data_IF_541507434200
#
_entry.id   IF_541507434200
#
_cell.length_a   1.000
_cell.length_b   1.000
_cell.length_c   1.000
_cell.angle_alpha   90.00
_cell.angle_beta   90.00
_cell.angle_gamma   90.00
#
_symmetry.space_group_name_H-M   'P 1'
#
loop_
_entity.id
_entity.type
_entity.pdbx_description
1 polymer ?
#
# COMPACT_ATOMS: atom_id res chain seq x y z
N UNK A 1 24.38 4.52 -14.64
CA UNK A 1 24.83 3.43 -13.07
C UNK A 1 25.58 3.60 -13.03
N UNK A 2 26.17 3.59 -11.37
CA UNK A 2 27.29 2.61 -11.35
C UNK A 2 27.20 2.29 -10.02
N UNK A 3 28.70 1.26 -10.33
CA UNK A 3 28.70 0.05 -8.90
C UNK A 3 29.29 0.49 -7.84
N UNK A 4 29.15 0.12 -6.72
CA UNK A 4 29.85 0.21 -4.96
C UNK A 4 30.23 -0.86 -5.13
N UNK A 5 31.87 -0.18 -4.63
CA UNK A 5 32.72 -1.50 -3.76
C UNK A 5 32.00 -1.87 -2.19
N UNK A 6 31.19 -3.25 -2.52
CA UNK A 6 30.82 -4.20 -1.92
C UNK A 6 31.75 -4.03 -0.66
N UNK A 7 31.49 -4.23 0.49
CA UNK A 7 31.94 -4.05 1.93
C UNK A 7 31.66 -5.49 2.85
N UNK A 8 32.20 -6.33 2.35
CA UNK A 8 31.73 -7.94 3.55
C UNK A 8 32.75 -8.06 4.61
N UNK A 9 33.61 -6.88 4.98
CA UNK A 9 34.68 -7.01 6.36
C UNK A 9 33.61 -6.60 7.71
N UNK A 10 32.80 -5.92 7.35
CA UNK A 10 31.18 -5.45 8.47
C UNK A 10 30.30 -6.49 8.89
N UNK A 11 30.34 -7.68 7.87
CA UNK A 11 29.79 -9.34 8.18
C UNK A 11 30.49 -10.44 8.41
N UNK A 12 31.92 -10.28 8.59
CA UNK A 12 32.28 -11.14 9.57
C UNK A 12 32.24 -12.05 10.15
N UNK A 13 31.33 -13.45 10.07
CA UNK A 13 30.70 -14.19 11.02
C UNK A 13 30.53 -14.50 12.38
N UNK A 14 32.11 -13.82 12.55
CA UNK A 14 32.43 -13.96 14.34
C UNK A 14 31.60 -12.63 15.26
N UNK A 15 31.32 -11.47 14.38
CA UNK A 15 30.80 -10.14 15.11
C UNK A 15 28.89 -9.66 15.01
N UNK A 16 28.61 -10.66 14.43
CA UNK A 16 26.85 -10.50 14.58
C UNK A 16 26.18 -11.55 15.25
N UNK A 17 24.87 -11.60 16.03
CA UNK A 17 24.34 -12.63 16.12
C UNK A 17 24.12 -13.45 15.32
N UNK A 18 22.84 -14.86 15.64
CA UNK A 18 22.04 -15.64 14.95
C UNK A 18 20.99 -15.14 14.77
N UNK A 19 20.77 -14.29 15.03
CA UNK A 19 19.04 -13.15 15.03
C UNK A 19 20.21 -12.33 14.16
N UNK A 20 20.48 -11.37 14.18
CA UNK A 20 21.11 -10.51 13.30
C UNK A 20 21.68 -11.04 11.86
N UNK A 21 22.23 -12.34 12.01
CA UNK A 21 21.81 -12.76 10.73
C UNK A 21 20.90 -13.62 9.76
N UNK A 22 19.42 -13.58 10.63
CA UNK A 22 18.24 -13.96 10.14
C UNK A 22 17.65 -12.49 9.58
N UNK A 23 18.26 -11.26 9.17
CA UNK A 23 17.75 -10.12 8.28
C UNK A 23 17.36 -10.63 7.05
N UNK A 24 16.24 -10.16 6.22
CA UNK A 24 15.47 -10.46 5.19
C UNK A 24 16.72 -9.72 4.10
N UNK A 25 17.60 -9.28 4.19
CA UNK A 25 18.87 -8.91 3.43
C UNK A 25 19.79 -9.65 2.53
N UNK A 26 19.70 -10.05 2.17
CA UNK A 26 20.88 -10.80 0.86
C UNK A 26 22.21 -10.47 1.55
N UNK A 27 23.45 -11.34 1.91
CA UNK A 27 24.71 -11.27 1.86
C UNK A 27 25.21 -10.40 0.77
N UNK A 28 24.87 -10.00 -0.01
CA UNK A 28 25.19 -9.18 -1.20
C UNK A 28 24.11 -7.62 -0.69
N UNK A 29 23.06 -7.39 -0.75
CA UNK A 29 22.41 -6.55 -0.63
C UNK A 29 22.95 -5.64 1.15
N UNK A 30 23.30 -6.82 1.85
CA UNK A 30 24.37 -6.29 3.43
C UNK A 30 25.19 -5.59 3.28
N UNK A 31 26.24 -5.99 2.10
CA UNK A 31 27.90 -5.69 1.53
C UNK A 31 27.62 -4.34 0.99
N UNK A 32 26.38 -4.19 0.26
CA UNK A 32 26.44 -2.97 -0.83
C UNK A 32 25.80 -1.81 0.58
N UNK A 33 24.98 -2.07 1.46
CA UNK A 33 24.44 -1.08 2.54
C UNK A 33 26.27 -0.82 3.58
N UNK A 34 26.89 -1.69 3.43
CA UNK A 34 27.89 -1.34 3.88
C UNK A 34 28.79 -0.56 3.52
N UNK A 35 28.55 -1.15 1.58
CA UNK A 35 29.61 -0.43 0.92
C UNK A 35 29.34 0.85 0.59
N UNK A 36 27.88 1.40 0.94
CA UNK A 36 27.33 2.62 0.75
C UNK A 36 27.90 3.54 1.81
N UNK A 37 27.67 2.88 3.07
CA UNK A 37 28.21 3.52 4.06
C UNK A 37 29.66 4.11 4.38
N UNK A 38 30.38 3.13 3.85
CA UNK A 38 32.09 3.61 3.53
C UNK A 38 31.91 4.38 2.80
N UNK A 39 31.24 4.42 1.95
CA UNK A 39 31.47 5.43 1.01
C UNK A 39 31.08 6.87 1.36
N UNK A 40 30.28 7.40 1.72
CA UNK A 40 29.24 8.41 2.12
C UNK A 40 29.70 8.71 3.88
N UNK A 41 30.00 7.85 4.35
CA UNK A 41 30.40 8.30 5.84
C UNK A 41 29.83 9.00 6.31
N UNK A 42 28.34 9.41 6.50
CA UNK A 42 27.37 9.99 6.93
C UNK A 42 27.62 10.37 8.11
N UNK A 43 26.73 11.76 8.60
CA UNK A 43 26.86 12.42 9.87
C UNK A 43 25.59 12.16 10.27
N UNK A 44 24.11 12.31 9.57
CA UNK A 44 22.78 11.57 10.10
C UNK A 44 22.46 10.85 8.95
N UNK A 45 21.66 9.64 9.95
CA UNK A 45 21.06 9.08 9.20
C UNK A 45 19.55 8.57 9.71
N UNK A 46 19.06 8.06 8.67
CA UNK A 46 17.61 7.92 8.84
C UNK A 46 17.35 6.47 8.52
N UNK A 47 16.92 5.36 9.39
CA UNK A 47 16.50 4.00 8.93
C UNK A 47 14.55 4.51 8.68
N UNK A 48 14.10 3.65 7.68
CA UNK A 48 12.35 4.01 8.00
C UNK A 48 12.06 2.44 7.48
N UNK A 49 11.44 1.58 8.19
CA UNK A 49 11.22 0.02 8.35
C UNK A 49 12.56 -0.33 9.36
N UNK A 50 11.84 -0.79 10.70
CA UNK A 50 13.02 -1.61 11.26
C UNK A 50 12.38 -2.93 11.42
N UNK A 51 11.53 -3.54 11.19
CA UNK A 51 10.68 -4.48 11.10
C UNK A 51 11.64 -5.06 12.85
N UNK A 52 12.40 -6.23 13.10
CA UNK A 52 12.57 -6.66 14.19
C UNK A 52 14.50 -5.88 14.50
N UNK A 53 14.63 -5.09 13.64
CA UNK A 53 15.64 -4.52 13.87
C UNK A 53 17.48 -5.18 13.35
N UNK A 54 17.72 -6.49 12.45
CA UNK A 54 18.56 -6.92 11.67
C UNK A 54 19.26 -5.80 11.01
N UNK A 55 18.48 -4.75 10.21
CA UNK A 55 19.07 -3.88 9.21
C UNK A 55 19.82 -3.01 10.14
N UNK A 56 18.85 -2.35 11.43
CA UNK A 56 19.33 -1.11 12.44
C UNK A 56 21.23 -1.62 13.11
N UNK A 57 20.79 -3.01 13.43
CA UNK A 57 21.79 -3.75 14.14
C UNK A 57 23.38 -3.73 13.18
N UNK A 58 23.34 -4.12 11.56
CA UNK A 58 24.11 -4.37 10.73
C UNK A 58 24.31 -2.51 10.42
N UNK A 59 23.69 -1.41 10.04
CA UNK A 59 23.90 -0.11 10.28
C UNK A 59 25.09 -0.09 11.48
N UNK A 60 24.73 -0.57 13.05
CA UNK A 60 24.97 0.49 13.89
C UNK A 60 26.76 -0.31 14.36
N UNK A 61 26.62 -1.84 13.63
CA UNK A 61 27.85 -2.48 13.69
C UNK A 61 28.85 -1.65 12.48
N UNK A 62 27.94 -1.48 11.43
CA UNK A 62 29.11 -1.27 10.54
C UNK A 62 30.23 0.09 10.47
N UNK A 63 28.65 1.27 11.32
CA UNK A 63 29.52 2.60 11.58
C UNK A 63 30.77 2.39 12.31
N UNK A 64 30.58 1.17 13.83
CA UNK A 64 31.49 0.96 14.59
C UNK A 64 33.13 1.01 14.29
N UNK A 65 32.82 -0.37 12.70
CA UNK A 65 33.69 -0.79 11.77
C UNK A 65 34.59 -0.04 11.50
N UNK A 66 33.84 1.17 10.38
CA UNK A 66 34.33 2.71 10.45
C UNK A 66 34.93 3.33 10.98
N UNK A 67 34.69 3.46 12.40
CA UNK A 67 35.29 4.14 13.47
C UNK A 67 34.82 5.57 13.21
N UNK A 68 33.13 5.74 12.66
CA UNK A 68 32.12 6.89 12.84
C UNK A 68 31.37 7.16 13.30
N UNK A 69 30.99 8.01 14.34
CA UNK A 69 29.58 8.28 15.03
C UNK A 69 28.63 9.34 14.26
N UNK A 70 28.03 9.29 13.68
CA UNK A 70 26.47 9.91 13.00
C UNK A 70 25.57 9.68 14.21
N UNK A 71 24.74 10.74 14.15
CA UNK A 71 23.22 10.24 14.53
C UNK A 71 22.66 9.73 13.96
N UNK A 72 21.90 8.93 14.50
CA UNK A 72 21.17 7.53 13.60
C UNK A 72 19.30 7.66 13.85
N UNK A 73 18.54 7.95 13.22
CA UNK A 73 17.11 7.41 14.20
C UNK A 73 16.62 6.75 12.78
N UNK A 74 15.90 5.63 13.85
CA UNK A 74 15.61 4.17 12.90
C UNK A 74 13.83 4.60 13.41
N UNK A 75 12.83 4.37 12.51
CA UNK A 75 11.71 4.84 12.58
C UNK A 75 10.72 3.62 12.00
N UNK A 76 9.95 3.21 12.56
CA UNK A 76 8.85 2.35 12.35
C UNK A 76 7.38 2.53 12.60
N UNK A 77 6.58 2.37 11.93
CA UNK A 77 4.98 2.67 11.94
C UNK A 77 4.42 1.85 13.12
N UNK A 78 5.01 0.81 13.59
CA UNK A 78 4.30 -0.57 14.15
C UNK A 78 5.30 -0.13 15.76
N UNK A 79 4.80 -0.41 16.84
CA UNK A 79 5.73 -0.47 17.92
C UNK A 79 6.10 -1.70 18.29
N UNK A 80 5.25 -2.70 18.24
CA UNK A 80 5.43 -4.18 17.87
C UNK A 80 5.68 -5.12 16.85
N UNK A 81 6.86 -5.71 16.68
CA UNK A 81 7.27 -6.21 15.61
C UNK A 81 6.33 -7.23 15.09
N UNK A 82 5.93 -7.35 13.71
CA UNK A 82 5.08 -7.80 12.86
C UNK A 82 4.99 -8.87 12.65
N UNK A 83 6.07 -9.71 12.83
CA UNK A 83 5.85 -11.85 12.81
C UNK A 83 5.54 -11.97 14.27
N UNK A 84 6.26 -11.12 15.44
CA UNK A 84 6.36 -11.83 17.02
C UNK A 84 5.97 -10.30 17.67
N UNK A 85 4.16 -10.14 18.00
CA UNK A 85 3.33 -9.00 18.38
C UNK A 85 3.85 -8.79 19.91
N UNK A 86 4.61 -9.91 20.39
CA UNK A 86 4.91 -10.04 21.94
C UNK A 86 6.12 -9.07 22.39
N UNK A 87 6.90 -9.07 20.76
CA UNK A 87 8.06 -8.30 21.33
C UNK A 87 7.95 -6.70 20.41
N UNK A 88 9.07 -5.97 20.69
CA UNK A 88 9.10 -4.53 20.43
C UNK A 88 9.96 -4.50 19.14
N UNK A 89 9.55 -3.73 18.14
CA UNK A 89 10.01 -3.89 16.83
C UNK A 89 11.47 -2.86 17.14
N UNK A 90 12.48 -3.70 16.45
CA UNK A 90 14.01 -3.63 16.76
C UNK A 90 14.79 -4.05 17.85
N UNK A 91 14.00 -4.98 18.38
CA UNK A 91 14.56 -5.79 19.88
C UNK A 91 15.72 -6.42 19.26
N UNK A 92 16.44 -6.82 18.32
CA UNK A 92 17.35 -6.97 17.80
C UNK A 92 18.52 -6.32 17.77
N UNK A 93 18.58 -5.06 17.44
CA UNK A 93 19.48 -4.13 17.67
C UNK A 93 19.49 -3.26 18.98
N UNK A 94 18.41 -3.88 19.89
CA UNK A 94 18.64 -2.99 21.49
C UNK A 94 19.67 -2.88 21.95
N UNK A 95 21.05 -3.77 21.90
CA UNK A 95 21.66 -4.03 22.89
C UNK A 95 22.92 -3.42 22.14
N UNK A 96 23.01 -3.12 21.25
CA UNK A 96 23.80 -2.17 20.28
C UNK A 96 23.15 -0.82 20.24
N UNK A 97 22.00 -0.11 19.95
CA UNK A 97 21.32 0.86 20.77
C UNK A 97 21.67 1.40 22.02
N UNK A 98 21.56 0.50 22.81
CA UNK A 98 22.26 1.29 24.05
C UNK A 98 23.50 1.52 24.30
N UNK A 99 24.34 1.16 23.47
CA UNK A 99 25.53 1.23 23.70
C UNK A 99 25.93 2.28 22.73
N UNK A 100 25.00 2.81 22.36
CA UNK A 100 24.96 3.60 21.36
C UNK A 100 24.48 4.96 21.76
N UNK A 101 24.37 4.91 22.71
CA UNK A 101 23.08 6.18 23.62
C UNK A 101 21.95 7.17 22.94
N UNK A 102 22.41 8.60 23.24
CA UNK A 102 21.85 9.31 22.52
C UNK A 102 21.94 9.46 21.13
N UNK A 103 22.98 9.01 20.51
CA UNK A 103 23.40 8.93 19.02
C UNK A 103 22.42 8.40 18.54
N UNK A 104 22.22 7.36 18.73
CA UNK A 104 20.71 6.52 18.14
C UNK A 104 19.37 6.33 18.74
N UNK A 105 18.26 6.54 18.16
CA UNK A 105 16.68 6.78 18.49
C UNK A 105 16.47 5.62 17.91
N UNK A 106 15.13 4.92 18.19
CA UNK A 106 13.74 4.51 17.92
C UNK A 106 12.58 4.97 18.12
N UNK A 107 12.28 5.70 17.16
CA UNK A 107 10.89 6.46 16.80
C UNK A 107 9.53 4.77 16.51
N UNK A 108 8.88 5.21 17.41
CA UNK A 108 7.65 3.66 16.98
C UNK A 108 6.59 4.12 16.92
N UNK A 109 5.70 3.87 15.97
CA UNK A 109 4.07 3.46 16.18
C UNK A 109 3.90 4.77 15.41
N UNK A 110 4.28 5.56 14.70
CA UNK A 110 4.23 6.40 14.06
C UNK A 110 4.29 6.49 12.61
N UNK A 111 4.18 6.79 11.58
CA UNK A 111 4.93 7.28 10.29
C UNK A 111 5.93 8.20 10.03
N UNK A 112 6.92 8.29 9.15
CA UNK A 112 8.05 9.14 9.33
C UNK A 112 7.51 10.74 8.76
N UNK A 113 6.33 10.63 8.10
CA UNK A 113 5.74 11.88 8.15
C UNK A 113 5.34 13.04 9.42
N UNK A 114 4.84 12.06 10.69
CA UNK A 114 4.94 12.01 11.97
C UNK A 114 6.58 13.11 12.77
N UNK A 115 7.29 12.10 12.27
CA UNK A 115 8.93 12.37 13.49
C UNK A 115 9.12 13.29 12.27
N UNK A 116 9.37 13.29 11.48
CA UNK A 116 10.53 14.06 10.90
C UNK A 116 11.10 15.55 10.91
N UNK A 117 9.49 16.28 12.07
CA UNK A 117 9.98 17.55 12.45
C UNK A 117 10.99 17.39 13.87
N UNK A 118 10.78 16.17 14.63
CA UNK A 118 11.61 15.91 15.56
C UNK A 118 12.90 15.56 15.45
N UNK A 119 13.13 14.68 14.18
CA UNK A 119 15.02 14.79 13.36
C UNK A 119 15.28 15.55 12.90
N UNK A 120 14.75 16.56 12.26
CA UNK A 120 14.83 18.19 11.73
C UNK A 120 15.74 17.70 10.67
N UNK A 121 16.12 18.72 9.84
CA UNK A 121 16.87 18.62 8.89
C UNK A 121 18.87 18.26 8.44
N UNK A 122 19.14 18.09 7.80
CA UNK A 122 20.40 17.78 7.13
C UNK A 122 20.53 16.48 7.11
N UNK A 123 20.10 15.71 6.77
CA UNK A 123 20.13 14.34 6.67
C UNK A 123 20.35 13.83 5.21
N UNK A 124 22.05 13.31 5.83
CA UNK A 124 22.50 13.26 4.40
C UNK A 124 22.66 11.63 4.29
N UNK A 125 21.93 10.36 4.84
CA UNK A 125 21.55 9.55 4.54
C UNK A 125 20.45 8.69 4.79
N UNK A 126 19.92 8.02 3.97
CA UNK A 126 18.11 7.75 4.47
C UNK A 126 18.34 5.73 3.89
N UNK A 127 17.63 5.23 4.70
CA UNK A 127 17.24 3.64 4.08
C UNK A 127 15.92 3.56 4.14
N UNK A 128 15.52 2.97 3.22
CA UNK A 128 13.61 2.76 3.35
C UNK A 128 13.68 1.31 2.21
N UNK A 129 13.05 0.79 3.72
CA UNK A 129 12.80 -1.08 3.49
C UNK A 129 11.37 -0.80 4.36
N UNK A 130 10.57 -0.82 4.12
CA UNK A 130 8.92 -0.83 4.18
C UNK A 130 7.99 -2.03 4.03
N UNK A 131 7.53 -1.72 3.36
CA UNK A 131 5.98 -2.60 2.81
C UNK A 131 6.20 -2.97 1.27
N UNK A 132 7.50 -2.65 0.53
CA UNK A 132 7.24 -2.77 -0.78
C UNK A 132 6.53 -2.59 -1.93
N UNK A 133 5.16 -1.81 -1.35
CA UNK A 133 4.06 -2.18 -2.55
C UNK A 133 3.52 -0.37 -2.32
N UNK A 134 2.73 0.37 -3.48
CA UNK A 134 2.41 1.30 -3.52
C UNK A 134 1.64 1.66 -2.46
N UNK A 135 1.34 2.79 -1.71
CA UNK A 135 2.40 3.98 -1.72
C UNK A 135 3.15 3.82 -0.56
N UNK A 136 3.71 2.95 0.35
CA UNK A 136 4.27 3.11 1.17
C UNK A 136 6.13 4.20 1.58
N UNK A 137 6.82 3.49 0.15
CA UNK A 137 7.97 4.02 0.09
C UNK A 137 8.28 5.18 -0.27
N UNK A 138 7.51 5.81 -1.43
CA UNK A 138 7.15 6.79 -2.05
C UNK A 138 6.48 7.99 -1.24
N UNK A 139 5.46 7.56 -0.22
CA UNK A 139 5.02 8.72 0.69
C UNK A 139 6.41 8.78 1.68
N UNK A 140 7.14 7.92 1.94
CA UNK A 140 8.39 8.16 2.89
C UNK A 140 9.14 8.94 2.32
N UNK A 141 9.81 8.36 1.37
CA UNK A 141 10.33 9.98 0.65
C UNK A 141 9.76 10.76 0.38
N UNK A 142 8.76 11.27 -0.18
CA UNK A 142 7.95 12.27 -0.12
C UNK A 142 8.18 13.23 0.92
N UNK A 143 7.66 12.54 2.23
CA UNK A 143 7.99 13.07 3.87
C UNK A 143 9.16 13.46 4.25
N UNK A 144 10.11 13.07 3.83
CA UNK A 144 11.98 13.11 4.20
C UNK A 144 12.88 13.90 3.17
N UNK A 145 12.00 14.50 1.61
CA UNK A 145 12.77 14.91 0.76
C UNK A 145 13.09 16.54 1.06
N UNK A 146 12.09 17.68 1.67
CA UNK A 146 12.83 18.79 1.74
C UNK A 146 13.45 18.54 2.94
N UNK A 147 13.61 17.84 3.70
CA UNK A 147 14.95 17.24 4.91
C UNK A 147 15.98 16.74 4.99
N UNK A 148 16.70 16.20 3.41
CA UNK A 148 18.03 15.88 3.23
C UNK A 148 18.59 17.13 3.01
N UNK A 149 19.78 16.80 3.18
CA UNK A 149 20.99 17.27 3.48
C UNK A 149 21.71 17.73 1.52
N UNK A 150 22.41 18.24 0.86
CA UNK A 150 22.96 18.59 -0.37
C UNK A 150 24.12 17.35 -0.59
N UNK A 151 23.24 16.67 -1.91
CA UNK A 151 24.09 15.46 -1.96
C UNK A 151 24.05 14.19 -0.88
N UNK A 152 22.63 14.40 -0.56
CA UNK A 152 22.26 13.20 0.70
C UNK A 152 22.30 11.86 -0.29
N UNK A 153 22.20 10.18 0.72
CA UNK A 153 22.00 9.27 -0.08
C UNK A 153 20.78 8.69 -0.17
N UNK A 154 19.95 8.21 -1.00
CA UNK A 154 18.92 7.11 -0.65
C UNK A 154 19.31 6.20 -0.64
N UNK A 155 18.51 4.60 0.07
CA UNK A 155 19.58 3.26 -0.40
C UNK A 155 17.63 2.82 -0.13
N UNK A 156 17.34 1.87 -0.97
CA UNK A 156 15.88 1.44 -1.22
C UNK A 156 16.22 -0.15 -1.64
N UNK A 157 15.93 -0.99 -0.37
CA UNK A 157 15.99 -2.39 -0.71
C UNK A 157 14.26 -2.84 -1.14
N UNK A 158 14.66 -4.04 -1.46
CA UNK A 158 12.92 -4.77 -2.62
C UNK A 158 13.14 -3.78 -4.04
N UNK A 159 14.50 -3.47 -4.80
CA UNK A 159 14.06 -2.83 -6.05
C UNK A 159 13.91 -3.27 -7.01
N UNK A 160 13.97 -5.14 -6.66
CA UNK A 160 13.81 -6.18 -7.87
C UNK A 160 12.70 -6.90 -7.05
N UNK A 161 12.13 -6.97 -6.11
CA UNK A 161 11.05 -7.80 -5.58
C UNK A 161 10.35 -8.35 -6.07
N UNK A 162 9.52 -7.48 -7.26
CA UNK A 162 8.64 -7.59 -7.93
C UNK A 162 8.66 -9.14 -8.85
N UNK A 163 10.11 -8.63 -9.38
CA UNK A 163 10.65 -9.64 -10.09
C UNK A 163 11.46 -11.21 -9.44
N UNK A 164 11.96 -11.02 -8.46
CA UNK A 164 12.69 -11.94 -7.51
C UNK A 164 11.67 -12.80 -6.82
N UNK A 165 10.35 -12.11 -6.29
CA UNK A 165 9.20 -12.69 -5.67
C UNK A 165 8.71 -13.74 -5.82
N UNK A 166 8.25 -13.30 -8.12
CA UNK A 166 7.10 -14.56 -8.69
C UNK A 166 7.28 -15.50 -7.89
N UNK A 167 8.82 -16.52 -7.75
CA UNK A 167 8.92 -17.91 -7.37
C UNK A 167 8.41 -18.31 -5.51
N UNK A 168 8.14 -17.60 -4.62
CA UNK A 168 8.15 -17.43 -3.51
C UNK A 168 6.19 -17.77 -3.27
N UNK A 169 5.56 -18.45 -2.35
CA UNK A 169 4.39 -18.29 -2.52
C UNK A 169 3.09 -17.72 -2.19
N UNK A 170 4.66 -16.15 -1.93
CA UNK A 170 3.94 -15.08 -1.23
C UNK A 170 4.01 -13.48 -2.06
N UNK A 171 4.93 -14.00 -3.16
CA UNK A 171 5.83 -12.48 -4.06
C UNK A 171 4.15 -12.03 -5.02
N UNK A 172 4.03 -11.03 -4.46
CA UNK A 172 2.83 -10.20 -5.26
C UNK A 172 3.48 -9.81 -5.88
N UNK A 173 2.73 -9.68 -7.34
CA UNK A 173 3.46 -8.88 -8.47
C UNK A 173 3.20 -7.28 -8.83
N UNK A 174 2.69 -6.69 -7.60
CA UNK A 174 2.65 -5.60 -6.62
C UNK A 174 3.81 -4.82 -5.48
N UNK A 175 5.02 -5.39 -5.46
CA UNK A 175 6.14 -5.30 -4.77
C UNK A 175 7.02 -4.85 -5.21
N UNK A 176 6.64 -3.38 -5.88
CA UNK A 176 7.44 -2.36 -6.87
C UNK A 176 7.66 -1.02 -6.80
N UNK A 177 6.96 -0.65 -4.84
CA UNK A 177 7.68 0.51 -5.03
C UNK A 177 8.82 1.44 -4.55
N UNK A 178 9.52 0.51 -4.01
CA UNK A 178 11.37 0.78 -4.01
C UNK A 178 11.76 1.04 -5.51
N UNK A 179 11.08 0.28 -6.53
CA UNK A 179 12.02 0.84 -8.06
C UNK A 179 11.20 1.81 -8.42
N UNK A 180 9.95 2.13 -8.14
CA UNK A 180 8.72 3.33 -8.67
C UNK A 180 9.67 4.24 -7.64
N UNK A 181 9.90 4.45 -6.75
CA UNK A 181 10.22 5.49 -6.32
C UNK A 181 12.08 5.84 -6.69
N UNK A 182 12.68 4.81 -6.60
CA UNK A 182 13.75 4.86 -7.07
C UNK A 182 14.25 5.76 -8.59
N UNK A 183 13.14 5.14 -9.23
CA UNK A 183 13.14 5.41 -11.02
C UNK A 183 12.89 7.62 -11.01
N UNK A 184 11.66 7.74 -10.02
CA UNK A 184 10.90 8.96 -10.26
C UNK A 184 12.24 10.16 -9.16
N UNK A 185 12.98 9.63 -8.77
CA UNK A 185 14.20 10.30 -8.41
C UNK A 185 15.09 10.82 -8.91
N UNK A 186 15.53 11.92 -9.37
CA UNK A 186 16.76 12.14 -10.22
C UNK A 186 18.33 12.65 -9.17
N UNK A 187 19.07 12.24 -9.85
CA UNK A 187 20.08 11.71 -9.53
C UNK A 187 21.14 10.63 -9.39
N UNK A 188 22.35 10.43 -8.86
CA UNK A 188 22.92 9.55 -9.62
C UNK A 188 22.86 8.02 -8.85
N UNK A 189 22.47 7.19 -9.45
CA UNK A 189 21.92 5.79 -9.59
C UNK A 189 23.14 4.72 -9.26
N UNK A 190 22.85 4.64 -7.93
CA UNK A 190 24.19 3.16 -7.77
C UNK A 190 22.80 2.12 -7.74
N UNK A 191 23.35 1.14 -8.73
CA UNK A 191 22.42 -0.25 -8.88
C UNK A 191 23.66 -1.21 -9.25
N UNK A 192 23.92 -2.33 -8.87
CA UNK A 192 24.82 -3.70 -9.09
C UNK A 192 24.33 -4.62 -9.95
N UNK A 193 25.24 -5.53 -9.80
CA UNK A 193 24.62 -6.97 -10.42
C UNK A 193 24.75 -7.48 -9.20
N UNK A 194 24.14 -8.77 -8.67
CA UNK A 194 23.88 -9.69 -7.93
C UNK A 194 24.32 -10.92 -8.01
N UNK A 195 25.77 -11.22 -8.40
CA UNK A 195 26.08 -13.09 -8.97
C UNK A 195 25.54 -13.88 -8.27
N UNK A 196 25.24 -13.82 -6.99
CA UNK A 196 25.07 -14.65 -6.25
C UNK A 196 23.01 -15.33 -6.11
N UNK A 197 22.32 -14.49 -7.16
CA UNK A 197 21.56 -14.96 -7.46
C UNK A 197 20.93 -16.04 -9.30
N UNK A 198 20.07 -16.11 -9.15
CA UNK A 198 20.35 -16.93 -10.60
C UNK A 198 19.79 -15.69 -11.89
N UNK A 199 18.77 -14.75 -11.27
CA UNK A 199 18.62 -13.47 -12.04
C UNK A 199 19.43 -12.51 -12.38
N UNK A 200 20.87 -12.62 -11.60
CA UNK A 200 21.71 -11.50 -11.57
C UNK A 200 20.89 -10.14 -11.18
N UNK A 201 20.12 -10.29 -10.60
CA UNK A 201 19.53 -9.01 -10.15
C UNK A 201 19.74 -8.57 -8.85
N UNK A 202 20.45 -7.26 -8.53
CA UNK A 202 20.38 -6.97 -7.22
C UNK A 202 18.78 -6.40 -6.81
N UNK A 203 18.94 -6.58 -5.19
CA UNK A 203 17.21 -6.17 -4.69
C UNK A 203 18.04 -5.23 -3.66
N UNK A 204 18.64 -4.94 -3.94
CA UNK A 204 19.23 -3.17 -3.41
C UNK A 204 19.43 -1.81 -4.79
N UNK A 205 19.38 -0.68 -4.21
CA UNK A 205 19.43 0.66 -5.10
C UNK A 205 19.73 2.17 -3.97
N UNK A 206 20.39 2.28 -4.96
CA UNK A 206 20.25 3.88 -4.15
C UNK A 206 20.48 5.04 -5.37
N UNK A 207 20.46 6.48 -4.32
CA UNK A 207 20.14 7.71 -5.57
C UNK A 207 21.09 8.96 -4.57
N UNK A 208 22.31 8.70 -5.26
CA UNK A 208 22.64 10.20 -4.50
C UNK A 208 21.77 11.62 -5.14
N UNK A 209 21.35 12.20 -4.48
CA UNK A 209 20.50 13.13 -4.85
C UNK A 209 21.40 14.68 -5.17
N UNK A 210 21.68 15.97 -5.97
CA UNK A 210 22.82 16.41 -6.57
C UNK A 210 22.22 18.29 -5.87
N UNK A 211 21.34 17.94 -4.75
CA UNK A 211 21.01 19.38 -4.26
C UNK A 211 19.42 19.94 -5.25
N UNK A 212 19.16 19.45 -5.98
CA UNK A 212 17.59 19.98 -6.87
C UNK A 212 16.65 19.42 -6.41
N UNK A 213 16.20 19.79 -4.92
CA UNK A 213 15.09 19.34 -4.11
C UNK A 213 13.90 19.42 -5.50
N UNK A 214 13.17 20.77 -6.55
CA UNK A 214 12.18 20.59 -7.07
C UNK A 214 12.23 20.12 -8.53
N UNK A 215 13.63 19.56 -9.04
CA UNK A 215 13.10 19.10 -10.61
C UNK A 215 12.64 17.56 -10.71
N UNK A 216 12.45 17.22 -9.38
CA UNK A 216 11.55 15.93 -9.65
C UNK A 216 10.32 15.79 -8.56
N UNK A 217 9.82 16.87 -7.96
CA UNK A 217 8.67 16.97 -7.22
C UNK A 217 7.45 16.12 -8.08
N UNK A 218 7.33 16.84 -8.97
CA UNK A 218 5.98 16.46 -10.37
C UNK A 218 6.25 14.75 -10.60
N UNK A 219 7.31 14.55 -10.52
CA UNK A 219 7.25 12.84 -11.22
C UNK A 219 6.85 12.12 -9.45
N UNK A 220 7.33 12.76 -8.32
CA UNK A 220 6.93 12.03 -7.06
C UNK A 220 5.23 11.57 -7.36
N UNK A 221 4.96 12.89 -7.54
CA UNK A 221 3.33 12.97 -7.09
C UNK A 221 2.40 12.11 -8.39
N UNK A 222 3.25 12.35 -9.65
CA UNK A 222 2.55 11.87 -10.53
C UNK A 222 2.65 9.96 -10.33
N UNK A 223 3.72 9.35 -9.89
CA UNK A 223 3.80 7.98 -9.54
C UNK A 223 3.05 8.33 -8.69
N UNK A 224 2.03 8.30 -7.83
CA UNK A 224 1.14 8.09 -6.64
C UNK A 224 -0.39 7.84 -7.62
N UNK A 225 -0.34 7.73 -9.23
CA UNK A 225 -1.11 7.68 -9.91
C UNK A 225 -0.87 5.90 -10.42
N UNK A 226 0.05 5.62 -10.20
CA UNK A 226 0.19 3.97 -10.29
C UNK A 226 -0.71 3.33 -9.42
N UNK A 227 -1.32 2.18 -10.03
CA UNK A 227 -1.69 1.23 -8.45
C UNK A 227 -1.28 0.79 -7.51
N UNK A 228 -1.97 1.12 -6.25
CA UNK A 228 -1.64 0.87 -4.84
C UNK A 228 -1.81 -0.43 -4.70
N UNK A 229 -1.37 -1.61 -3.65
CA UNK A 229 -1.23 -2.73 -3.60
C UNK A 229 -2.58 -2.63 -2.26
N UNK A 230 -2.59 -1.22 -1.53
CA UNK A 230 -3.50 -1.35 -0.16
C UNK A 230 -3.44 0.50 -0.19
N UNK A 231 -3.88 0.54 1.01
CA UNK A 231 -4.49 1.82 1.26
C UNK A 231 -4.03 1.74 2.76
N UNK A 232 -3.11 2.95 3.32
CA UNK A 232 -2.77 2.89 4.40
C UNK A 232 -3.69 3.52 5.37
N UNK A 233 -3.70 3.39 6.77
CA UNK A 233 -4.83 3.60 7.46
C UNK A 233 -4.82 4.66 7.72
N UNK A 234 -6.33 5.72 8.32
CA UNK A 234 -6.28 6.60 8.47
C UNK A 234 -5.62 7.33 9.42
N UNK A 235 -4.76 7.11 10.47
CA UNK A 235 -4.04 7.77 11.10
C UNK A 235 -2.44 8.61 10.65
N UNK A 236 -2.03 7.00 9.58
CA UNK A 236 -0.76 7.22 8.85
C UNK A 236 -1.23 8.49 7.64
N UNK A 237 -2.53 8.04 7.04
CA UNK A 237 -3.09 9.25 6.28
C UNK A 237 -3.13 10.74 6.41
N UNK A 238 -3.49 10.74 7.25
CA UNK A 238 -3.71 12.06 7.94
C UNK A 238 -2.09 12.81 8.40
N UNK A 239 -1.27 11.96 8.67
CA UNK A 239 0.39 12.32 8.95
C UNK A 239 1.14 12.59 7.62
N UNK A 240 0.54 11.86 6.44
CA UNK A 240 1.14 12.26 5.19
C UNK A 240 0.40 13.00 4.73
N UNK A 241 -0.90 13.60 4.79
CA UNK A 241 -1.76 14.77 4.30
C UNK A 241 -1.07 16.13 5.05
N UNK A 242 -1.31 15.87 6.09
CA UNK A 242 -0.34 17.23 7.26
C UNK A 242 0.88 17.40 6.78
N UNK A 243 2.01 16.39 6.29
CA UNK A 243 3.33 16.75 5.61
C UNK A 243 3.15 17.31 4.85
N UNK A 244 2.80 16.94 3.38
CA UNK A 244 2.09 17.09 2.37
C UNK A 244 2.00 18.34 2.42
N UNK A 245 1.02 18.89 2.98
CA UNK A 245 0.04 20.59 2.90
C UNK A 245 1.30 21.42 3.53
N UNK A 246 2.16 21.15 4.42
CA UNK A 246 3.32 21.74 4.80
C UNK A 246 4.39 22.07 3.85
N UNK A 247 5.13 20.55 3.29
CA UNK A 247 6.08 20.71 2.53
C UNK A 247 6.12 21.02 0.90
N UNK A 248 4.97 21.05 0.72
CA UNK A 248 4.65 21.42 -1.12
C UNK A 248 3.45 22.26 -0.80
N UNK A 249 2.30 22.38 -0.16
CA UNK A 249 0.88 23.39 -0.48
C UNK A 249 -0.15 22.37 -0.42
N UNK A 250 -1.00 23.16 -0.80
CA UNK A 250 -2.68 22.63 -1.14
C UNK A 250 -1.95 22.40 -2.09
N UNK A 251 -1.66 22.63 -3.47
CA UNK A 251 -1.96 22.00 -4.95
C UNK A 251 -1.66 20.63 -4.81
N UNK A 252 0.04 20.09 -4.27
CA UNK A 252 0.36 18.69 -3.97
C UNK A 252 -0.44 18.06 -3.34
N UNK A 253 -1.17 18.63 -2.15
CA UNK A 253 -2.50 17.88 -1.25
C UNK A 253 -3.15 17.48 -2.47
N UNK A 254 -3.61 18.73 -3.19
CA UNK A 254 -4.67 17.89 -4.01
C UNK A 254 -4.38 16.74 -5.17
N UNK A 255 -3.09 16.76 -5.55
CA UNK A 255 -2.98 16.09 -6.34
C UNK A 255 -3.03 14.35 -5.35
N UNK A 256 -2.06 14.37 -3.90
CA UNK A 256 -2.53 13.42 -3.27
C UNK A 256 -3.70 12.70 -3.11
N UNK A 257 -4.46 14.02 -2.84
CA UNK A 257 -5.82 13.24 -2.68
C UNK A 257 -6.69 12.55 -3.95
N UNK A 258 -6.33 12.74 -4.89
CA UNK A 258 -6.71 12.51 -6.36
C UNK A 258 -5.92 10.91 -6.33
N UNK A 259 -5.05 10.95 -6.22
CA UNK A 259 -4.32 9.89 -6.39
C UNK A 259 -4.97 8.39 -4.85
N UNK A 260 -5.53 9.32 -3.96
CA UNK A 260 -5.78 7.97 -2.84
C UNK A 260 -7.26 7.87 -3.42
N UNK A 261 -8.02 8.86 -3.86
CA UNK A 261 -9.49 8.32 -4.39
C UNK A 261 -9.15 7.39 -5.57
N UNK A 262 -8.57 8.30 -6.24
CA UNK A 262 -8.76 6.64 -7.51
C UNK A 262 -8.00 5.80 -7.43
N UNK A 263 -7.25 5.45 -6.50
CA UNK A 263 -6.71 4.01 -5.62
C UNK A 263 -7.34 3.19 -4.90
N UNK A 264 -8.16 4.05 -3.95
CA UNK A 264 -9.39 3.49 -3.23
C UNK A 264 -9.89 2.81 -4.34
N UNK A 265 -10.83 3.64 -5.54
CA UNK A 265 -11.51 3.24 -6.39
C UNK A 265 -11.44 1.87 -7.03
N UNK A 266 -9.73 1.86 -7.40
CA UNK A 266 -8.77 0.95 -8.54
C UNK A 266 -8.86 -0.30 -7.64
N UNK A 267 -8.23 -0.55 -6.17
CA UNK A 267 -8.48 -1.50 -5.27
C UNK A 267 -9.80 -2.31 -5.11
N UNK A 268 -11.09 -1.26 -5.14
CA UNK A 268 -12.64 -1.73 -4.63
C UNK A 268 -12.68 -2.53 -6.17
N UNK A 269 -12.31 -2.37 -7.59
CA UNK A 269 -12.79 -3.16 -8.50
C UNK A 269 -11.69 -4.32 -8.68
N UNK A 270 -10.49 -4.40 -8.22
CA UNK A 270 -9.75 -5.14 -8.26
C UNK A 270 -10.19 -6.46 -7.79
N UNK A 271 -10.78 -6.19 -6.10
CA UNK A 271 -11.14 -7.20 -5.46
C UNK A 271 -12.56 -7.57 -5.86
N UNK A 272 -13.43 -6.73 -6.71
CA UNK A 272 -14.28 -7.33 -7.51
C UNK A 272 -14.13 -7.89 -8.25
N UNK A 273 -13.49 -7.89 -9.37
CA UNK A 273 -12.61 -8.70 -10.11
C UNK A 273 -12.21 -10.20 -9.94
N UNK A 274 -12.00 -10.53 -8.78
CA UNK A 274 -11.21 -11.93 -8.78
C UNK A 274 -12.97 -12.25 -7.75
N UNK A 275 -14.08 -12.29 -8.24
CA UNK A 275 -15.07 -12.63 -7.12
C UNK A 275 -16.03 -13.85 -8.41
N UNK A 276 -15.96 -14.83 -8.39
CA UNK A 276 -16.69 -15.87 -9.42
C UNK A 276 -18.29 -15.51 -9.36
N UNK A 277 -19.03 -15.47 -10.19
CA UNK A 277 -20.61 -15.15 -10.44
C UNK A 277 -21.24 -15.94 -8.75
N UNK A 278 -20.69 -17.42 -8.33
CA UNK A 278 -21.25 -18.05 -7.74
C UNK A 278 -20.50 -17.10 -5.89
N UNK A 279 -19.66 -16.63 -6.12
CA UNK A 279 -19.43 -16.30 -4.56
C UNK A 279 -20.26 -14.89 -4.66
N UNK A 280 -20.50 -13.83 -5.61
CA UNK A 280 -21.37 -12.84 -5.69
C UNK A 280 -22.25 -13.07 -5.23
N UNK A 281 -23.52 -13.89 -5.74
CA UNK A 281 -24.81 -14.79 -5.49
C UNK A 281 -25.00 -15.14 -4.00
N UNK A 282 -23.64 -15.90 -3.69
CA UNK A 282 -23.82 -16.25 -2.25
C UNK A 282 -23.36 -14.91 -0.87
N UNK A 283 -22.77 -13.98 -1.38
CA UNK A 283 -22.98 -13.01 -0.83
C UNK A 283 -24.19 -12.17 -0.48
N UNK A 284 -24.60 -11.91 -1.74
CA UNK A 284 -26.20 -11.01 -1.79
C UNK A 284 -27.02 -11.88 -1.05
N UNK A 285 -27.24 -13.34 -1.03
CA UNK A 285 -28.22 -14.52 -0.39
C UNK A 285 -28.28 -14.04 0.97
N UNK A 286 -26.27 -14.21 1.86
CA UNK A 286 -26.21 -13.96 3.18
C UNK A 286 -26.63 -12.38 3.70
N UNK A 287 -26.35 -11.70 2.61
CA UNK A 287 -26.17 -9.94 3.01
C UNK A 287 -28.23 -9.69 2.90
N UNK A 288 -29.01 -10.71 1.99
CA UNK A 288 -30.33 -10.40 1.92
C UNK A 288 -30.86 -11.24 3.39
N UNK A 289 -30.27 -12.48 3.85
CA UNK A 289 -31.08 -13.23 4.43
C UNK A 289 -30.94 -12.52 5.84
N UNK A 290 -29.67 -11.64 6.29
CA UNK A 290 -30.11 -10.79 7.65
C UNK A 290 -30.91 -9.61 7.68
N UNK A 291 -31.08 -9.00 6.36
CA UNK A 291 -31.22 -7.43 6.09
C UNK A 291 -32.69 -7.83 6.48
N UNK A 292 -33.46 -6.70 7.33
CA UNK A 292 -34.52 -6.66 7.65
C UNK A 292 -35.46 -5.50 6.64
N UNK A 293 -34.69 -4.98 6.24
CA UNK A 293 -35.09 -3.76 5.11
C UNK A 293 -33.80 -3.36 4.12
N UNK A 294 -34.29 -3.68 2.85
CA UNK A 294 -33.56 -3.37 1.24
C UNK A 294 -33.89 -2.36 0.64
N UNK A 295 -32.83 -1.69 0.39
CA UNK A 295 -32.60 0.07 0.19
C UNK A 295 -32.26 -0.26 -1.37
N UNK A 296 -32.82 0.24 -2.05
CA UNK A 296 -31.88 0.24 -4.00
C UNK A 296 -31.52 1.61 -4.08
N UNK A 297 -30.54 1.81 -4.03
CA UNK A 297 -29.92 3.41 -4.24
C UNK A 297 -29.42 3.63 -5.79
N UNK A 298 -30.66 4.58 -6.47
CA UNK A 298 -30.76 4.71 -7.40
C UNK A 298 -31.57 4.97 -8.59
N UNK A 299 -32.18 5.12 -9.48
CA UNK A 299 -33.46 5.23 -10.43
C UNK A 299 -33.19 5.00 -12.08
N UNK A 300 -32.07 4.47 -11.88
CA UNK A 300 -31.66 4.42 -13.57
C UNK A 300 -32.08 2.91 -13.91
N UNK A 301 -31.84 2.24 -15.16
CA UNK A 301 -31.63 1.24 -15.72
C UNK A 301 -31.30 -0.18 -14.81
N UNK A 302 -30.01 0.37 -14.04
CA UNK A 302 -29.54 -0.68 -13.63
C UNK A 302 -30.34 -1.43 -12.07
N UNK A 303 -30.65 -0.04 -11.44
CA UNK A 303 -31.43 -0.08 -10.10
C UNK A 303 -32.95 -1.00 -10.37
N UNK A 304 -33.24 -0.59 -11.51
CA UNK A 304 -34.41 -1.35 -11.63
C UNK A 304 -33.99 -2.40 -12.38
N UNK A 305 -33.37 -3.28 -12.75
CA UNK A 305 -32.09 -4.79 -12.99
C UNK A 305 -32.37 -5.04 -11.57
N UNK A 306 -31.39 -4.58 -10.64
CA UNK A 306 -31.39 -5.18 -9.27
C UNK A 306 -32.96 -5.32 -8.60
N UNK A 307 -33.78 -4.57 -9.03
CA UNK A 307 -35.08 -4.72 -8.16
C UNK A 307 -36.10 -5.39 -8.82
N UNK A 308 -35.83 -5.91 -10.28
CA UNK A 308 -36.70 -7.09 -10.99
C UNK A 308 -35.74 -8.66 -10.51
N UNK A 309 -34.62 -8.49 -10.10
CA UNK A 309 -33.56 -9.62 -9.47
C UNK A 309 -34.19 -10.17 -8.02
N UNK A 310 -33.75 -8.99 -7.32
CA UNK A 310 -34.48 -9.06 -5.90
C UNK A 310 -36.12 -9.46 -5.80
N UNK A 311 -36.88 -9.18 -6.73
CA UNK A 311 -38.38 -9.77 -6.56
C UNK A 311 -38.30 -10.93 -6.88
N UNK A 312 -37.52 -11.39 -7.98
CA UNK A 312 -37.73 -12.55 -8.88
C UNK A 312 -37.30 -13.58 -7.79
N UNK A 313 -36.08 -13.38 -7.42
CA UNK A 313 -35.45 -14.54 -6.86
C UNK A 313 -35.46 -14.46 -5.24
N UNK A 314 -35.73 -13.38 -4.27
CA UNK A 314 -36.03 -13.31 -3.06
C UNK A 314 -37.07 -13.23 -2.61
N UNK A 315 -38.53 -12.58 -3.78
CA UNK A 315 -39.71 -11.75 -3.31
C UNK A 315 -39.78 -10.83 -2.64
N UNK A 316 -38.75 -9.86 -2.84
CA UNK A 316 -38.25 -8.69 -1.71
C UNK A 316 -38.93 -7.34 -2.43
N UNK A 317 -39.56 -6.79 -1.77
CA UNK A 317 -39.65 -5.35 -2.58
C UNK A 317 -38.99 -4.53 -1.83
N UNK A 318 -37.66 -3.91 -2.37
CA UNK A 318 -36.60 -2.66 -2.14
C UNK A 318 -37.33 -1.73 -2.16
N UNK A 319 -36.57 -0.56 -1.28
CA UNK A 319 -37.10 0.81 -0.85
C UNK A 319 -36.37 1.57 -1.70
N UNK A 320 -36.33 2.41 -2.16
CA UNK A 320 -36.11 2.99 -3.14
C UNK A 320 -35.23 4.46 -2.87
N UNK A 321 -34.02 5.01 -2.96
CA UNK A 321 -33.21 5.84 -2.78
C UNK A 321 -32.79 6.79 -4.36
N UNK A 322 -33.35 7.58 -4.33
CA UNK A 322 -33.93 8.36 -5.38
C UNK A 322 -33.43 10.12 -5.25
N UNK A 323 -33.16 10.48 -6.16
CA UNK A 323 -32.73 12.14 -5.84
C UNK A 323 -33.71 12.51 -7.25
N UNK A 324 -33.61 13.97 -6.98
CA UNK A 324 -34.28 14.52 -7.72
C UNK A 324 -34.23 14.43 -9.14
N UNK A 325 -34.80 15.02 -10.25
CA UNK A 325 -34.57 14.90 -11.52
C UNK A 325 -33.02 15.51 -11.99
N UNK A 326 -32.45 16.40 -11.02
CA UNK A 326 -31.30 17.41 -11.45
C UNK A 326 -29.94 17.00 -10.30
N UNK A 327 -29.94 16.24 -9.72
CA UNK A 327 -28.68 15.55 -9.13
C UNK A 327 -28.28 14.27 -9.10
N UNK A 328 -27.06 14.78 -9.72
CA UNK A 328 -25.71 13.05 -9.79
C UNK A 328 -26.12 12.41 -9.02
N UNK A 329 -25.86 12.71 -8.05
CA UNK A 329 -25.77 11.82 -6.82
C UNK A 329 -27.06 11.80 -5.89
N UNK A 330 -27.45 10.58 -5.33
CA UNK A 330 -28.86 10.78 -4.10
C UNK A 330 -28.55 11.34 -3.12
N UNK A 331 -28.86 12.15 -2.34
CA UNK A 331 -28.62 12.56 -1.13
C UNK A 331 -29.12 11.19 -0.13
N UNK A 332 -27.86 10.46 1.04
CA UNK A 332 -28.22 9.89 1.78
C UNK A 332 -28.77 9.89 2.80
N UNK A 333 -29.48 11.38 3.09
CA UNK A 333 -29.88 11.84 4.48
C UNK A 333 -31.04 10.79 4.79
N UNK A 334 -31.88 10.52 3.40
CA UNK A 334 -33.09 9.22 3.77
C UNK A 334 -32.37 7.70 4.30
N UNK A 335 -31.31 7.06 4.69
CA UNK A 335 -30.51 6.58 5.68
C UNK A 335 -29.91 6.20 6.66
N UNK A 336 -30.43 8.26 6.94
CA UNK A 336 -29.64 8.38 8.48
C UNK A 336 -30.10 7.95 9.57
N UNK A 337 -30.21 7.43 10.45
CA UNK A 337 -30.21 6.76 11.81
C UNK A 337 -30.79 5.46 11.19
N UNK A 338 -30.74 4.49 10.13
CA UNK A 338 -30.73 3.17 9.71
C UNK A 338 -29.44 2.66 10.68
N UNK A 339 -30.22 1.13 11.01
CA UNK A 339 -28.99 0.15 11.85
C UNK A 339 -28.45 -0.53 11.12
N UNK A 340 -27.22 -1.23 11.46
CA UNK A 340 -26.59 -2.55 11.01
C UNK A 340 -27.67 -3.70 10.36
N UNK A 341 -28.91 -3.69 10.43
CA UNK A 341 -29.72 -4.39 9.68
C UNK A 341 -30.43 -4.08 8.36
N UNK A 342 -29.76 -3.48 7.65
CA UNK A 342 -30.62 -2.60 6.32
C UNK A 342 -29.44 -2.68 5.53
N UNK A 343 -29.50 -3.61 4.43
CA UNK A 343 -29.05 -3.78 2.85
C UNK A 343 -29.13 -2.80 1.81
N UNK A 344 -28.29 -1.97 1.37
CA UNK A 344 -28.12 -1.10 0.65
C UNK A 344 -27.57 -1.84 -0.90
N UNK A 345 -28.62 -1.93 -1.97
CA UNK A 345 -27.61 -2.46 -3.30
C UNK A 345 -27.57 -0.75 -3.67
N UNK A 346 -26.54 -0.79 -4.60
CA UNK A 346 -26.35 -0.23 -5.20
C UNK A 346 -27.15 -0.26 -6.62
N UNK A 347 -27.79 0.47 -7.16
CA UNK A 347 -28.62 0.93 -8.71
C UNK A 347 -27.82 1.43 -9.84
N UNK A 348 -26.68 2.21 -9.21
CA UNK A 348 -26.21 3.46 -10.14
C UNK A 348 -24.72 2.87 -10.75
N UNK A 349 -24.28 3.94 -11.84
CA UNK A 349 -23.10 2.96 -12.81
C UNK A 349 -21.92 3.00 -11.92
N UNK A 350 -20.98 2.13 -12.12
CA UNK A 350 -19.78 1.84 -11.33
C UNK A 350 -18.98 3.15 -11.02
N UNK A 351 -18.95 4.01 -12.08
CA UNK A 351 -18.12 5.12 -11.92
C UNK A 351 -18.69 6.13 -10.61
N UNK A 352 -20.25 6.14 -10.10
CA UNK A 352 -20.49 6.45 -9.03
C UNK A 352 -20.68 6.03 -8.09
N UNK A 353 -19.84 4.63 -7.92
CA UNK A 353 -20.28 3.88 -6.51
C UNK A 353 -19.64 4.31 -5.52
N UNK A 354 -17.89 4.98 -5.95
CA UNK A 354 -16.97 5.84 -4.73
C UNK A 354 -17.37 6.86 -4.11
N UNK A 355 -18.25 7.36 -4.09
CA UNK A 355 -18.80 9.06 -3.99
C UNK A 355 -20.09 8.50 -2.99
N UNK A 356 -20.67 7.23 -3.49
CA UNK A 356 -22.06 6.85 -2.82
C UNK A 356 -21.20 6.47 -1.61
N UNK A 357 -20.36 5.42 -1.64
CA UNK A 357 -19.62 4.65 -0.45
C UNK A 357 -18.82 5.75 0.03
N UNK A 358 -18.19 6.72 0.06
CA UNK A 358 -17.62 7.33 1.06
C UNK A 358 -19.05 8.28 1.80
N UNK A 359 -19.92 8.55 1.41
CA UNK A 359 -21.30 9.40 1.66
C UNK A 359 -21.92 7.96 2.70
N UNK A 360 -22.19 7.00 2.64
CA UNK A 360 -22.41 5.96 3.19
C UNK A 360 -21.46 5.60 4.37
N UNK A 361 -20.05 5.90 3.96
CA UNK A 361 -19.11 5.71 5.40
C UNK A 361 -19.36 6.38 6.47
N UNK A 362 -20.01 7.66 5.82
CA UNK A 362 -20.19 9.18 6.97
C UNK A 362 -21.32 8.51 7.67
N UNK A 363 -22.18 7.71 7.37
CA UNK A 363 -23.30 7.62 8.21
C UNK A 363 -22.62 5.88 8.96
N UNK A 364 -21.87 5.75 8.37
CA UNK A 364 -21.24 4.14 9.64
C UNK A 364 -22.16 3.16 8.86
N UNK A 365 -22.53 3.04 7.02
CA UNK A 365 -23.58 2.24 6.43
C UNK A 365 -22.77 1.45 5.84
N UNK A 366 -21.47 1.18 5.81
CA UNK A 366 -20.51 0.96 4.61
C UNK A 366 -20.40 -0.34 4.05
N UNK A 367 -20.80 -0.75 5.89
CA UNK A 367 -20.67 -2.75 5.90
C UNK A 367 -21.94 -3.02 5.18
N UNK A 368 -22.97 -2.12 4.91
CA UNK A 368 -24.66 -2.87 4.62
C UNK A 368 -24.91 -2.72 3.45
N UNK A 369 -23.67 -2.16 2.32
CA UNK A 369 -23.63 -2.23 0.98
C UNK A 369 -23.34 -3.28 0.02
N UNK A 370 -23.98 -3.67 -0.96
CA UNK A 370 -23.88 -4.55 -2.08
C UNK A 370 -23.98 -4.14 -3.60
N UNK A 371 -23.26 -4.00 -4.08
CA UNK A 371 -22.03 -5.01 -4.51
C UNK A 371 -20.97 -4.21 -3.23
N UNK A 372 -20.38 -5.03 -2.32
CA UNK A 372 -19.57 -4.29 -1.80
C UNK A 372 -17.95 -4.23 -2.53
N UNK A 373 -17.85 -4.79 -3.53
CA UNK A 373 -16.31 -5.05 -4.34
C UNK A 373 -17.34 -5.17 -6.18
N UNK A 374 -16.81 -4.03 -6.57
CA UNK A 374 -17.02 -3.86 -8.04
C UNK A 374 -17.69 -4.31 -8.94
N UNK A 375 -17.59 -4.96 -10.13
CA UNK A 375 -18.33 -4.98 -11.62
C UNK A 375 -19.61 -5.86 -11.83
N UNK A 376 -19.12 -7.36 -11.31
CA UNK A 376 -18.90 -8.73 -11.57
C UNK A 376 -20.38 -9.00 -11.41
N UNK A 377 -21.30 -8.24 -10.82
CA UNK A 377 -22.79 -8.17 -10.10
C UNK A 377 -23.45 -7.56 -11.25
N UNK A 378 -22.75 -6.28 -12.12
CA UNK A 378 -23.64 -6.34 -13.02
C UNK A 378 -23.82 -5.94 -14.33
N UNK A 379 -22.29 -6.94 -14.71
CA UNK A 379 -22.11 -8.25 -15.97
C UNK A 379 -22.98 -8.89 -15.28
N UNK A 380 -23.05 -9.42 -14.67
CA UNK A 380 -23.93 -10.49 -14.38
C UNK A 380 -25.95 -10.55 -14.21
N UNK A 381 -25.68 -8.86 -14.25
CA UNK A 381 -27.44 -8.42 -14.25
C UNK A 381 -27.70 -8.65 -15.91
N UNK A 382 -26.48 -7.97 -16.57
CA UNK A 382 -26.49 -7.73 -17.98
C UNK A 382 -26.59 -8.53 -18.48
N UNK A 383 -25.91 -9.90 -18.10
CA UNK A 383 -26.48 -11.47 -19.41
C UNK A 383 -27.61 -11.66 -17.96
N UNK A 384 -27.89 -11.83 -17.26
CA UNK A 384 -29.22 -12.07 -16.76
C UNK A 384 -30.80 -11.80 -17.61
N UNK A 385 -30.55 -10.35 -18.15
CA UNK A 385 -31.16 -9.64 -18.85
C UNK A 385 -31.75 -9.69 -20.05
N UNK A 386 -30.70 -10.89 -20.51
CA UNK A 386 -30.91 -11.48 -21.46
C UNK A 386 -31.50 -12.93 -21.67
N UNK A 387 -30.89 -13.75 -20.75
CA UNK A 387 -31.75 -14.62 -20.81
C UNK A 387 -32.87 -15.00 -19.80
N UNK A 388 -33.43 -13.46 -19.06
CA UNK A 388 -34.75 -13.77 -17.95
C UNK A 388 -35.79 -13.33 -19.48
N UNK A 389 -35.34 -12.60 -20.42
CA UNK A 389 -36.25 -12.43 -20.84
C UNK A 389 -36.69 -13.59 -22.37
N UNK A 390 -36.25 -14.78 -21.94
CA UNK A 390 -36.05 -16.08 -23.32
C UNK A 390 -37.22 -16.75 -22.09
N UNK A 391 -37.35 -16.62 -20.50
CA UNK A 391 -38.42 -17.83 -20.45
C UNK A 391 -37.70 -19.47 -19.78
N UNK A 392 -36.66 -19.40 -20.06
CA UNK A 392 -36.08 -20.80 -19.37
C UNK A 392 -35.66 -20.59 -17.51
N UNK A 393 -36.80 -21.85 -17.49
CA UNK A 393 -36.22 -22.11 -15.70
C UNK A 393 -34.61 -22.45 -15.64
N UNK A 394 -34.19 -21.36 -14.76
CA UNK A 394 -32.49 -22.00 -14.28
C UNK A 394 -32.35 -21.75 -12.97
N UNK A 395 -33.46 -22.66 -12.63
CA UNK A 395 -33.38 -23.11 -10.08
C UNK A 395 -32.98 -24.27 -11.13
N UNK A 396 -31.52 -24.57 -11.47
CA UNK A 396 -30.82 -25.93 -11.49
C UNK A 396 -29.47 -26.09 -11.92
N UNK A 397 -28.48 -25.35 -10.17
CA UNK A 397 -27.02 -25.60 -9.78
C UNK A 397 -26.38 -26.35 -11.01
N UNK A 398 -26.23 -26.37 -12.18
CA UNK A 398 -25.65 -27.22 -12.61
C UNK A 398 -24.68 -26.60 -14.11
N UNK A 399 -24.26 -25.31 -13.74
CA UNK A 399 -23.60 -24.87 -14.68
C UNK A 399 -21.80 -24.41 -14.10
N UNK A 400 -21.78 -25.05 -13.13
CA UNK A 400 -20.05 -24.96 -12.43
C UNK A 400 -19.13 -25.88 -13.28
N UNK A 401 -19.58 -26.42 -14.07
CA UNK A 401 -18.26 -27.45 -15.15
C UNK A 401 -17.67 -26.65 -16.02
N UNK A 402 -18.21 -26.22 -16.89
CA UNK A 402 -18.29 -26.05 -17.99
C UNK A 402 -17.49 -24.30 -18.41
N UNK A 403 -17.08 -23.70 -17.39
CA UNK A 403 -16.39 -22.38 -17.53
C UNK A 403 -15.08 -22.66 -16.47
N UNK A 404 -14.69 -23.95 -15.80
CA UNK A 404 -13.25 -24.00 -15.80
C UNK A 404 -12.30 -24.60 -16.27
N UNK A 405 -12.80 -24.65 -18.26
CA UNK A 405 -11.72 -25.30 -18.70
C UNK A 405 -11.07 -24.06 -19.92
N UNK A 406 -11.59 -22.69 -19.53
CA UNK A 406 -11.12 -21.88 -20.37
C UNK A 406 -10.57 -21.20 -19.61
N UNK A 407 -10.54 -21.12 -18.10
CA UNK A 407 -9.19 -20.31 -17.15
C UNK A 407 -8.07 -21.22 -16.44
N UNK A 408 -7.58 -22.04 -17.51
CA UNK A 408 -6.45 -23.11 -17.56
C UNK A 408 -5.31 -22.31 -18.61
N UNK A 409 -5.30 -21.37 -19.65
CA UNK A 409 -5.18 -20.88 -20.50
C UNK A 409 -5.09 -19.59 -20.35
N UNK A 410 -4.32 -18.86 -19.47
CA UNK A 410 -4.34 -17.07 -19.39
C UNK A 410 -3.37 -17.49 -17.95
#
# INVERSE_FOLDING_TARGET
>A
MENVELFYQAMDDGLLTKDELQSEMSRYDRAFLSGMLKLKKPKKILEIGISGGATTSLILHCLDVLGIHPQVYSVDITKQWYVDPSKVSGHIAKERSEAYGDAHQFMLGHSIAYFIDEIGDEIDFVIIDTMHSLPGELLDYISVKKHLAKDATIVFHDVSQNLLGINSTYGLPFEYASLVTLCAISGKKYIGDDDSNIENLANIGAVAVDGDFDGDVDNLFQALFVNWNYIPDELSLEEYRVRIEKDYGPEYLALFEKALAGNRFALYRRKGAGCTRASIIKQLEEKVAKAKEVYIYGNGKLANQVERYLNKCYRIQPKRVVTKEEETIPSVHTLKGKKEDVLIVLGIGTQHHYQVLTLLHQLGLEKNVFPYNGTGFYEFLEIMDEELLEGNDFINGNFYEQSIHTARFL
#
